data_IF_470368146700
#
_entry.id   IF_470368146700
#
_cell.length_a   1.000
_cell.length_b   1.000
_cell.length_c   1.000
_cell.angle_alpha   90.00
_cell.angle_beta   90.00
_cell.angle_gamma   90.00
#
_symmetry.space_group_name_H-M   'P 1'
#
loop_
_entity.id
_entity.type
_entity.pdbx_description
1 polymer ?
#
# COMPACT_ATOMS: atom_id res chain seq x y z
N UNK A 1 -29.85 -8.78 -14.96
CA UNK A 1 -28.87 -8.44 -16.29
C UNK A 1 -27.96 -7.63 -16.34
N UNK A 2 -27.80 -6.80 -14.81
CA UNK A 2 -26.84 -5.32 -15.02
C UNK A 2 -25.06 -5.59 -15.10
N UNK A 3 -25.09 -6.82 -14.10
CA UNK A 3 -23.85 -7.59 -13.19
C UNK A 3 -22.59 -7.47 -14.81
N UNK A 4 -23.06 -8.28 -16.11
CA UNK A 4 -22.54 -8.39 -17.08
C UNK A 4 -22.16 -6.88 -17.87
N UNK A 5 -23.37 -6.15 -17.74
CA UNK A 5 -22.40 -4.79 -18.26
C UNK A 5 -22.00 -4.00 -17.46
N UNK A 6 -22.25 -3.79 -16.26
CA UNK A 6 -21.11 -3.14 -15.91
C UNK A 6 -19.60 -3.62 -15.69
N UNK A 7 -19.56 -4.95 -15.79
CA UNK A 7 -18.31 -5.88 -16.04
C UNK A 7 -17.50 -5.34 -17.16
N UNK A 8 -18.55 -5.68 -18.05
CA UNK A 8 -17.97 -4.97 -19.67
C UNK A 8 -17.67 -3.48 -19.22
N UNK A 9 -18.40 -2.71 -19.18
CA UNK A 9 -17.74 -1.31 -18.99
C UNK A 9 -16.24 -0.78 -18.58
N UNK A 10 -16.16 -1.83 -17.24
CA UNK A 10 -14.65 -1.93 -16.37
C UNK A 10 -13.85 -1.90 -17.50
N UNK A 11 -14.00 -3.16 -17.97
CA UNK A 11 -13.20 -3.80 -19.15
C UNK A 11 -12.81 -2.65 -20.06
N UNK A 12 -13.93 -1.93 -20.87
CA UNK A 12 -13.51 -1.16 -21.60
C UNK A 12 -13.09 0.13 -21.08
N UNK A 13 -12.98 0.55 -19.94
CA UNK A 13 -12.69 1.59 -19.42
C UNK A 13 -11.39 1.75 -19.35
N UNK A 14 -10.72 0.10 -18.50
CA UNK A 14 -9.50 -0.46 -18.45
C UNK A 14 -8.93 -0.44 -19.86
N UNK A 15 -9.39 -1.15 -20.87
CA UNK A 15 -8.84 -0.70 -21.93
C UNK A 15 -8.35 0.76 -22.64
N UNK A 16 -9.24 1.91 -22.20
CA UNK A 16 -9.21 3.54 -22.99
C UNK A 16 -8.12 3.67 -21.90
N UNK A 17 -7.14 3.09 -20.85
CA UNK A 17 -6.05 3.88 -19.99
C UNK A 17 -5.04 3.68 -20.72
N UNK A 18 -4.81 2.24 -21.26
CA UNK A 18 -3.68 2.16 -21.88
C UNK A 18 -3.68 2.79 -23.44
N UNK A 19 -4.33 3.31 -24.52
CA UNK A 19 -4.63 3.58 -25.50
C UNK A 19 -3.93 4.61 -26.50
N UNK A 20 -3.68 5.88 -25.69
CA UNK A 20 -3.41 6.92 -25.77
C UNK A 20 -2.38 7.68 -24.50
N UNK A 21 -0.93 7.67 -24.76
CA UNK A 21 -0.27 8.36 -23.45
C UNK A 21 -0.03 9.64 -24.25
N UNK A 22 -0.54 10.33 -23.40
CA UNK A 22 -0.56 12.27 -22.76
C UNK A 22 0.97 12.16 -22.64
N UNK A 23 1.83 13.19 -22.92
CA UNK A 23 3.31 13.96 -22.43
C UNK A 23 4.22 13.11 -21.59
N UNK A 24 4.99 12.67 -21.54
CA UNK A 24 5.36 11.35 -20.55
C UNK A 24 5.87 12.37 -19.42
N UNK A 25 6.41 13.96 -19.82
CA UNK A 25 6.75 14.94 -18.99
C UNK A 25 5.95 14.94 -17.61
N UNK A 26 4.93 15.48 -18.00
CA UNK A 26 4.13 15.34 -16.68
C UNK A 26 3.62 14.61 -15.94
N UNK A 27 3.23 13.47 -16.98
CA UNK A 27 3.16 12.46 -16.29
C UNK A 27 4.16 11.34 -14.76
N UNK A 28 5.34 11.94 -15.11
CA UNK A 28 6.39 11.32 -14.39
C UNK A 28 6.26 12.48 -12.97
N UNK A 29 6.08 13.66 -13.26
CA UNK A 29 5.97 14.82 -12.43
C UNK A 29 4.34 14.63 -11.62
N UNK A 30 3.28 14.08 -11.98
CA UNK A 30 2.37 13.47 -11.13
C UNK A 30 2.46 11.57 -10.39
N UNK A 31 2.90 10.81 -11.03
CA UNK A 31 3.47 9.90 -10.60
C UNK A 31 4.48 10.12 -9.41
N UNK A 32 5.35 10.50 -9.29
CA UNK A 32 6.07 11.04 -8.16
C UNK A 32 5.54 12.04 -6.96
N UNK A 33 4.45 12.89 -7.42
CA UNK A 33 3.75 13.51 -6.29
C UNK A 33 2.96 12.35 -5.50
N UNK A 34 2.03 11.63 -5.98
CA UNK A 34 0.98 10.69 -5.80
C UNK A 34 1.94 9.66 -4.71
N UNK A 35 3.41 9.29 -5.48
CA UNK A 35 3.91 8.27 -4.71
C UNK A 35 4.27 8.96 -3.10
N UNK A 36 4.73 10.43 -3.55
CA UNK A 36 5.23 10.75 -2.19
C UNK A 36 3.58 10.92 -1.04
N UNK A 37 2.85 11.25 -1.72
CA UNK A 37 1.22 11.38 -0.86
C UNK A 37 0.49 10.22 -0.04
N UNK A 38 0.49 8.91 -1.01
CA UNK A 38 0.77 7.42 -0.59
C UNK A 38 1.81 7.36 0.82
N UNK A 39 3.03 7.57 0.55
CA UNK A 39 4.38 6.97 1.49
C UNK A 39 4.05 8.23 2.43
N UNK A 40 3.67 9.51 2.40
CA UNK A 40 3.42 9.77 3.80
C UNK A 40 2.43 9.85 4.71
N UNK A 41 1.22 9.51 3.65
CA UNK A 41 -0.11 9.11 4.42
C UNK A 41 -0.36 7.55 5.15
N UNK A 42 1.03 6.72 5.15
CA UNK A 42 1.23 5.59 5.32
C UNK A 42 1.86 5.30 6.73
N UNK A 43 2.80 6.61 6.81
CA UNK A 43 4.07 6.24 7.71
C UNK A 43 3.53 6.42 8.91
N UNK A 44 2.29 7.19 9.56
CA UNK A 44 1.92 7.28 10.62
C UNK A 44 1.19 5.93 11.31
N UNK A 45 0.36 5.16 10.57
CA UNK A 45 -0.38 4.24 10.75
C UNK A 45 0.65 2.95 10.95
N UNK A 46 1.69 2.84 9.65
CA UNK A 46 2.48 1.32 10.18
C UNK A 46 3.25 2.03 11.07
N UNK A 47 3.59 2.97 11.38
CA UNK A 47 4.38 3.17 12.57
C UNK A 47 3.58 2.36 13.88
N UNK A 48 2.39 3.29 14.08
CA UNK A 48 1.58 2.23 15.18
C UNK A 48 1.30 1.17 15.29
N UNK A 49 0.76 0.59 13.97
CA UNK A 49 0.42 -0.68 14.02
C UNK A 49 1.61 -1.63 14.01
N UNK A 50 3.05 -1.28 13.81
CA UNK A 50 4.47 -2.12 14.03
C UNK A 50 4.64 -2.09 15.72
N UNK A 51 4.49 -1.62 16.33
CA UNK A 51 4.83 -1.57 17.87
C UNK A 51 3.62 -2.53 18.45
N UNK A 52 2.35 -1.97 18.12
CA UNK A 52 1.27 -3.34 18.73
C UNK A 52 0.73 -4.40 18.07
N UNK A 53 1.36 -4.66 16.96
CA UNK A 53 1.91 -6.30 16.34
C UNK A 53 3.14 -6.88 17.22
N UNK A 54 4.24 -6.06 17.56
CA UNK A 54 5.31 -6.24 18.25
C UNK A 54 4.87 -6.97 19.45
N UNK A 55 4.09 -6.34 20.45
CA UNK A 55 3.91 -7.19 21.18
C UNK A 55 3.09 -8.22 21.92
N UNK A 56 1.80 -8.43 20.69
CA UNK A 56 1.06 -9.44 20.83
C UNK A 56 1.72 -10.33 20.29
N UNK A 57 2.46 -10.34 18.94
CA UNK A 57 3.57 -11.52 18.84
C UNK A 57 3.99 -12.21 19.21
N UNK A 58 5.02 -11.46 19.85
CA UNK A 58 6.00 -11.69 21.67
C UNK A 58 5.61 -12.53 22.63
N UNK A 59 4.44 -12.49 23.52
CA UNK A 59 3.64 -12.78 24.17
C UNK A 59 2.93 -13.90 23.83
N UNK A 60 2.43 -14.02 22.70
CA UNK A 60 2.03 -15.40 22.28
C UNK A 60 3.03 -16.41 22.40
N UNK A 61 4.43 -15.94 21.43
CA UNK A 61 5.23 -16.77 21.58
C UNK A 61 6.39 -17.11 22.91
N UNK A 62 6.20 -16.09 23.84
CA UNK A 62 6.56 -16.57 25.19
C UNK A 62 5.75 -17.36 25.15
N UNK A 63 4.18 -17.54 25.11
CA UNK A 63 3.32 -18.36 25.96
C UNK A 63 3.38 -19.80 25.07
N UNK A 64 4.01 -20.08 24.16
CA UNK A 64 4.08 -21.04 23.32
C UNK A 64 5.15 -21.92 23.52
N UNK A 65 6.03 -21.77 23.88
CA UNK A 65 7.40 -22.19 24.44
C UNK A 65 7.81 -22.15 25.98
N UNK A 66 6.90 -22.63 26.61
CA UNK A 66 7.04 -23.55 28.40
C UNK A 66 7.89 -24.38 28.31
N UNK A 67 7.79 -25.03 27.41
CA UNK A 67 9.01 -26.28 27.45
C UNK A 67 10.21 -26.11 27.83
N UNK A 68 10.68 -26.63 29.11
CA UNK A 68 12.00 -26.32 29.86
C UNK A 68 13.56 -27.23 29.51
N UNK A 69 13.46 -27.21 28.10
CA UNK A 69 14.10 -27.84 26.69
C UNK A 69 14.75 -26.69 26.09
N UNK A 70 14.33 -25.54 25.27
CA UNK A 70 14.29 -24.80 24.51
C UNK A 70 14.70 -24.03 25.25
N UNK A 71 16.35 -22.96 24.83
CA UNK A 71 17.15 -21.54 25.15
C UNK A 71 16.44 -20.75 25.02
N UNK A 72 15.59 -19.58 26.23
CA UNK A 72 15.20 -18.25 25.59
C UNK A 72 15.57 -17.96 24.17
N UNK A 73 16.96 -18.16 24.12
CA UNK A 73 17.65 -17.43 22.79
C UNK A 73 17.40 -17.80 21.76
N UNK A 74 17.00 -18.94 21.54
CA UNK A 74 16.30 -19.76 20.35
C UNK A 74 15.04 -18.93 19.64
N UNK A 75 14.07 -18.95 21.04
CA UNK A 75 13.01 -18.74 21.01
C UNK A 75 12.96 -16.75 20.00
N UNK A 76 13.91 -16.09 20.60
CA UNK A 76 13.78 -14.67 20.16
C UNK A 76 14.29 -14.77 18.51
N UNK A 77 15.39 -15.46 18.35
CA UNK A 77 15.40 -15.65 17.11
C UNK A 77 14.69 -16.42 15.85
N UNK A 78 13.84 -17.33 16.41
CA UNK A 78 12.57 -18.07 16.05
C UNK A 78 11.93 -17.26 15.07
N UNK A 79 11.16 -16.28 16.78
CA UNK A 79 10.06 -15.11 16.46
C UNK A 79 10.28 -13.97 15.38
N UNK A 80 11.80 -13.71 15.35
CA UNK A 80 11.92 -12.55 14.57
C UNK A 80 11.92 -13.24 13.33
N UNK A 81 12.48 -14.60 12.79
CA UNK A 81 12.87 -14.86 11.65
C UNK A 81 11.09 -14.74 10.72
N UNK A 82 10.13 -15.66 11.48
CA UNK A 82 8.34 -15.77 11.47
C UNK A 82 7.96 -14.14 11.02
N UNK A 83 8.12 -13.48 11.75
CA UNK A 83 7.82 -12.36 11.52
C UNK A 83 8.19 -11.62 10.69
N UNK A 84 9.58 -11.52 10.57
CA UNK A 84 9.88 -10.83 9.11
C UNK A 84 9.29 -11.58 7.58
N UNK A 85 9.10 -12.79 7.82
CA UNK A 85 8.67 -13.60 6.16
C UNK A 85 7.61 -13.67 6.20
N UNK A 86 6.59 -13.93 7.44
CA UNK A 86 5.58 -13.92 7.20
C UNK A 86 4.31 -13.16 7.25
N UNK A 87 4.76 -12.55 8.53
CA UNK A 87 3.39 -11.69 9.12
C UNK A 87 3.59 -10.38 8.75
N UNK A 88 4.69 -9.90 8.29
CA UNK A 88 5.61 -8.03 7.97
C UNK A 88 4.60 -8.24 6.94
N UNK A 89 4.54 -8.76 5.31
CA UNK A 89 4.41 -8.76 4.31
C UNK A 89 2.68 -8.56 4.59
N UNK A 90 2.25 -9.57 4.94
CA UNK A 90 0.48 -10.05 5.31
C UNK A 90 -0.37 -8.63 5.50
N UNK A 91 0.46 -8.30 6.41
CA UNK A 91 -0.58 -7.45 7.42
C UNK A 91 0.26 -5.89 6.79
N UNK A 92 1.11 -5.81 5.99
CA UNK A 92 1.68 -4.47 5.34
C UNK A 92 0.49 -4.62 3.99
N UNK A 93 0.99 -5.75 3.35
CA UNK A 93 -0.48 -5.76 1.93
C UNK A 93 -2.23 -5.25 2.58
N UNK A 94 -2.47 -5.82 4.21
CA UNK A 94 -4.10 -5.31 4.17
C UNK A 94 -4.10 -4.15 4.57
N UNK A 95 -2.53 -3.30 5.04
CA UNK A 95 -2.91 -2.18 5.17
C UNK A 95 -2.93 -1.33 4.28
N UNK A 96 -2.01 -1.42 3.19
CA UNK A 96 -1.56 -0.66 2.14
C UNK A 96 -3.49 -0.57 1.16
N UNK A 97 -3.77 -2.06 1.14
CA UNK A 97 -4.68 -2.34 0.29
C UNK A 97 -6.17 -1.24 0.76
N UNK A 98 -6.37 -1.04 1.95
CA UNK A 98 -7.29 -0.43 2.60
C UNK A 98 -6.92 1.16 2.07
N UNK A 99 -5.56 1.69 3.17
CA UNK A 99 -5.32 2.85 2.91
C UNK A 99 -5.05 4.12 1.25
N UNK A 100 -4.55 3.01 0.84
CA UNK A 100 -4.20 3.13 -0.99
C UNK A 100 -5.46 3.32 -1.38
N UNK A 101 -6.30 2.20 -1.39
CA UNK A 101 -7.91 2.13 -2.04
C UNK A 101 -8.85 2.96 -1.41
N UNK A 102 -9.19 3.95 -0.39
CA UNK A 102 -9.24 4.69 0.16
C UNK A 102 -8.88 6.15 -0.45
N UNK A 103 -7.37 6.21 -0.86
CA UNK A 103 -7.04 7.51 -1.09
C UNK A 103 -7.45 7.96 -2.49
N UNK A 104 -7.41 6.58 -3.49
CA UNK A 104 -7.73 6.54 -4.44
C UNK A 104 -9.20 6.99 -4.88
N UNK A 105 -10.28 6.15 -4.11
CA UNK A 105 -11.37 6.37 -4.47
C UNK A 105 -12.14 7.86 -3.92
N UNK A 106 -11.23 8.53 -3.17
CA UNK A 106 -11.69 9.39 -2.65
C UNK A 106 -11.17 10.47 -3.34
N UNK A 107 -10.14 10.89 -3.59
CA UNK A 107 -9.52 11.62 -4.71
C UNK A 107 -9.92 11.61 -6.23
N UNK A 108 -10.62 10.43 -6.53
CA UNK A 108 -11.60 10.33 -7.51
C UNK A 108 -12.68 10.87 -7.68
N UNK A 109 -13.56 10.72 -6.15
CA UNK A 109 -14.57 10.81 -5.97
C UNK A 109 -14.48 12.83 -5.92
N UNK A 110 -13.76 13.05 -5.44
CA UNK A 110 -13.50 15.21 -5.12
C UNK A 110 -13.41 15.48 -6.18
N UNK A 111 -12.31 14.88 -7.31
CA UNK A 111 -12.59 15.75 -8.43
C UNK A 111 -13.51 15.47 -9.33
N UNK A 112 -14.74 14.33 -8.96
CA UNK A 112 -15.36 14.05 -9.84
C UNK A 112 -16.84 15.51 -9.22
N UNK A 113 -17.32 15.64 -7.94
CA UNK A 113 -17.71 16.32 -7.12
C UNK A 113 -17.44 18.08 -7.71
N UNK A 114 -16.18 17.90 -7.60
CA UNK A 114 -15.40 19.83 -7.99
C UNK A 114 -15.76 19.87 -9.80
N UNK A 115 -16.18 19.06 -10.73
CA UNK A 115 -16.79 19.22 -11.92
C UNK A 115 -15.05 19.07 -12.75
N UNK A 116 -13.67 18.86 -12.06
CA UNK A 116 -12.48 18.94 -12.71
C UNK A 116 -12.63 17.38 -13.57
N UNK A 117 -13.31 16.49 -13.57
CA UNK A 117 -13.26 15.72 -14.61
C UNK A 117 -13.88 16.41 -15.90
N UNK A 118 -15.04 16.51 -15.77
CA UNK A 118 -15.60 17.07 -17.17
C UNK A 118 -14.91 18.53 -17.46
N UNK A 119 -14.33 19.47 -16.62
CA UNK A 119 -13.34 20.44 -17.45
C UNK A 119 -12.48 19.83 -18.21
N UNK A 120 -11.83 18.95 -17.89
CA UNK A 120 -10.39 17.92 -18.90
C UNK A 120 -10.94 17.24 -19.72
N UNK A 121 -12.12 16.89 -19.76
CA UNK A 121 -13.20 16.26 -21.41
C UNK A 121 -13.14 17.53 -22.12
N UNK A 122 -13.71 18.76 -21.59
CA UNK A 122 -13.95 19.84 -22.76
C UNK A 122 -12.85 20.25 -22.85
N UNK A 123 -11.80 20.36 -22.51
CA UNK A 123 -10.25 20.67 -23.05
C UNK A 123 -9.57 19.91 -23.83
N UNK A 124 -10.46 19.00 -24.38
CA UNK A 124 -9.87 17.87 -25.47
C UNK A 124 -8.83 16.94 -24.78
N UNK A 125 -8.57 16.64 -23.74
CA UNK A 125 -8.18 15.96 -22.95
C UNK A 125 -8.45 14.57 -22.73
N UNK A 126 -8.40 13.50 -22.68
CA UNK A 126 -8.62 11.89 -22.24
C UNK A 126 -8.05 12.32 -20.40
N UNK A 127 -9.28 12.44 -19.92
CA UNK A 127 -9.86 12.48 -18.54
C UNK A 127 -9.34 10.67 -17.94
N UNK A 128 -9.68 10.11 -17.97
CA UNK A 128 -9.36 8.11 -17.90
C UNK A 128 -7.80 8.10 -17.95
N UNK A 129 -7.05 8.37 -18.87
CA UNK A 129 -6.03 8.30 -19.08
C UNK A 129 -4.91 9.22 -18.54
N UNK A 130 -5.68 10.48 -17.85
CA UNK A 130 -4.48 11.60 -16.83
C UNK A 130 -4.88 10.94 -15.79
N UNK A 131 -5.90 10.31 -15.34
CA UNK A 131 -5.97 10.43 -14.03
C UNK A 131 -5.71 9.15 -13.80
N UNK A 132 -6.47 8.18 -14.07
CA UNK A 132 -6.14 6.76 -13.83
C UNK A 132 -4.34 5.84 -14.07
N UNK A 133 -4.60 6.30 -14.95
CA UNK A 133 -2.82 6.00 -15.43
C UNK A 133 -1.67 6.12 -14.60
N UNK A 134 -1.81 7.31 -13.94
CA UNK A 134 -0.32 8.03 -13.12
C UNK A 134 -0.69 6.91 -11.95
N UNK A 135 -2.02 6.81 -11.40
CA UNK A 135 -2.44 6.39 -10.24
C UNK A 135 -2.04 4.53 -10.09
N UNK A 136 -2.43 4.04 -11.03
CA UNK A 136 -1.87 2.77 -11.77
C UNK A 136 -0.42 2.52 -11.72
N UNK A 137 0.12 3.36 -12.41
CA UNK A 137 2.09 3.43 -12.58
C UNK A 137 2.39 3.90 -10.88
N UNK A 138 1.66 4.62 -10.31
CA UNK A 138 1.73 4.83 -8.43
C UNK A 138 1.80 3.52 -7.70
N UNK A 139 0.98 3.01 -8.02
CA UNK A 139 0.73 1.38 -7.12
C UNK A 139 1.54 0.54 -7.52
N UNK A 140 2.22 0.48 -8.91
CA UNK A 140 3.30 -0.64 -9.18
C UNK A 140 4.44 -0.08 -9.03
N UNK A 141 4.65 1.18 -9.66
CA UNK A 141 5.47 1.89 -9.37
C UNK A 141 5.72 2.37 -7.56
N UNK A 142 5.15 1.32 -6.81
CA UNK A 142 5.39 1.65 -5.10
C UNK A 142 6.95 0.63 -5.62
N UNK A 143 8.08 0.94 -6.36
CA UNK A 143 9.07 0.06 -5.63
C UNK A 143 9.39 0.80 -4.42
N UNK A 144 9.18 -0.08 -3.65
CA UNK A 144 9.55 -0.10 -1.58
C UNK A 144 8.44 -0.33 -1.57
N UNK A 145 7.64 -1.97 -1.41
CA UNK A 145 8.36 -2.86 -0.53
C UNK A 145 9.71 -2.57 0.08
N UNK A 146 10.18 -2.58 -0.22
CA UNK A 146 11.81 -2.54 0.59
C UNK A 146 11.92 -1.65 1.41
N UNK A 147 11.48 -0.22 1.35
CA UNK A 147 11.69 1.11 2.49
C UNK A 147 10.76 0.77 3.38
N UNK A 148 9.69 0.57 3.36
CA UNK A 148 8.50 0.47 4.34
C UNK A 148 8.52 -1.03 5.09
N UNK A 149 9.18 -1.56 4.48
CA UNK A 149 9.86 -3.26 4.89
C UNK A 149 11.20 -3.00 5.80
N UNK A 150 12.14 -2.24 5.15
CA UNK A 150 13.26 -1.75 5.80
C UNK A 150 12.77 -0.94 7.04
N UNK A 151 11.79 -0.06 7.44
CA UNK A 151 11.30 1.07 8.83
C UNK A 151 10.67 -0.03 9.26
N UNK A 152 9.87 -1.15 8.79
CA UNK A 152 9.59 -1.98 9.56
C UNK A 152 10.19 -3.05 10.20
N UNK A 153 11.40 -3.37 9.58
CA UNK A 153 13.10 -4.22 10.16
C UNK A 153 13.33 -3.66 11.35
N UNK A 154 13.21 -1.72 10.97
CA UNK A 154 14.30 -1.73 12.01
C UNK A 154 13.56 -1.05 13.14
N UNK A 155 12.39 -0.66 12.83
CA UNK A 155 11.86 -0.54 14.25
C UNK A 155 11.40 -1.93 14.95
N UNK A 156 11.33 -2.90 14.07
CA UNK A 156 11.04 -4.14 15.10
C UNK A 156 12.76 -5.03 15.50
N UNK A 157 13.86 -4.54 14.94
CA UNK A 157 14.85 -4.98 15.41
C UNK A 157 15.18 -4.44 16.79
N UNK A 158 14.94 -2.95 17.09
CA UNK A 158 15.42 -2.45 18.07
C UNK A 158 14.44 -3.04 19.36
N UNK A 159 13.16 -3.59 18.64
CA UNK A 159 12.42 -4.25 19.71
C UNK A 159 12.80 -5.44 20.42
N UNK A 160 13.45 -6.14 19.23
CA UNK A 160 13.50 -7.70 19.93
C UNK A 160 14.85 -7.72 20.26
N UNK A 161 15.63 -7.24 20.29
CA UNK A 161 17.33 -7.23 21.03
C UNK A 161 17.11 -6.64 23.07
N UNK A 162 15.82 -5.74 22.90
CA UNK A 162 16.07 -5.65 25.13
C UNK A 162 14.63 -6.17 25.09
N UNK A 163 14.29 -7.67 24.81
CA UNK A 163 13.21 -8.58 25.11
C UNK A 163 14.41 -9.94 24.77
#
# INVERSE_FOLDING_TARGET
MNMFKHIGAYFLMLRLVFIKPTKRSIMYGLVMKEVQDLILGSLGIVCFLSFFVGGVVSIQTALNIDSSFIPENLVGFATRQSIILEFAPTFMAIILAGKVGSYITSSIGTMRVTEQIDALEVMGINSVNFLVFPKLIAMTLLPNRHYLFNVFRHFWWLGCNHI
#
